data_IF_499093951596
#
_entry.id   IF_499093951596
#
_cell.length_a   1.000
_cell.length_b   1.000
_cell.length_c   1.000
_cell.angle_alpha   90.00
_cell.angle_beta   90.00
_cell.angle_gamma   90.00
#
_symmetry.space_group_name_H-M   'P 1'
#
loop_
_entity.id
_entity.type
_entity.pdbx_description
1 polymer ?
#
# COMPACT_ATOMS: atom_id res chain seq x y z
N UNK A 1 -15.44 -6.49 -25.47
CA UNK A 1 -15.32 -6.17 -23.56
C UNK A 1 -17.07 -5.81 -23.13
N UNK A 2 -17.43 -6.51 -22.30
CA UNK A 2 -19.00 -5.81 -21.52
C UNK A 2 -18.54 -4.83 -20.90
N UNK A 3 -19.75 -4.15 -20.37
CA UNK A 3 -19.87 -2.91 -19.67
C UNK A 3 -19.58 -3.19 -18.54
N UNK A 4 -19.77 -4.46 -17.49
CA UNK A 4 -19.13 -4.78 -16.52
C UNK A 4 -17.73 -4.81 -16.32
N UNK A 5 -16.99 -5.40 -17.60
CA UNK A 5 -15.49 -5.55 -17.90
C UNK A 5 -14.99 -4.43 -17.62
N UNK A 6 -15.59 -3.38 -18.46
CA UNK A 6 -15.06 -1.43 -18.57
C UNK A 6 -15.24 -1.15 -17.54
N UNK A 7 -15.84 -1.37 -16.36
CA UNK A 7 -16.32 -0.75 -15.61
C UNK A 7 -15.56 -0.84 -14.22
N UNK A 8 -14.93 -2.65 -14.09
CA UNK A 8 -14.34 -3.18 -13.32
C UNK A 8 -12.69 -2.64 -13.79
N UNK A 9 -12.92 -2.34 -15.17
CA UNK A 9 -11.10 -1.71 -15.99
C UNK A 9 -10.73 -0.45 -15.13
N UNK A 10 -12.08 0.47 -15.12
CA UNK A 10 -11.83 1.49 -14.83
C UNK A 10 -11.79 1.99 -12.95
N UNK A 11 -12.08 1.24 -12.27
CA UNK A 11 -11.96 0.79 -11.13
C UNK A 11 -10.43 0.50 -10.65
N UNK A 12 -9.74 -0.41 -11.13
CA UNK A 12 -8.36 -0.94 -11.24
C UNK A 12 -7.21 -0.11 -12.02
N UNK A 13 -7.67 0.80 -13.00
CA UNK A 13 -7.11 1.77 -12.88
C UNK A 13 -7.14 3.47 -11.83
N UNK A 14 -8.29 3.70 -11.38
CA UNK A 14 -8.58 4.99 -10.53
C UNK A 14 -7.61 4.20 -9.32
N UNK A 15 -7.71 2.84 -9.03
CA UNK A 15 -7.40 2.39 -7.93
C UNK A 15 -5.69 2.08 -7.78
N UNK A 16 -5.09 1.64 -8.88
CA UNK A 16 -3.92 1.97 -9.02
C UNK A 16 -3.15 3.34 -9.06
N UNK A 17 -4.00 3.85 -10.02
CA UNK A 17 -3.79 5.75 -9.88
C UNK A 17 -3.45 6.35 -8.74
N UNK A 18 -4.39 6.11 -7.38
CA UNK A 18 -4.28 6.65 -6.43
C UNK A 18 -3.41 6.25 -5.80
N UNK A 19 -2.71 4.86 -5.60
CA UNK A 19 -0.94 4.43 -5.46
C UNK A 19 -0.25 4.85 -5.69
N UNK A 20 0.20 5.10 -7.13
CA UNK A 20 0.75 6.02 -7.60
C UNK A 20 1.30 7.03 -7.17
N UNK A 21 0.05 8.05 -7.40
CA UNK A 21 -0.20 9.50 -7.19
C UNK A 21 0.13 9.56 -5.13
N UNK A 22 0.27 8.55 -4.61
CA UNK A 22 0.55 8.63 -3.10
C UNK A 22 1.79 8.13 -3.46
N UNK A 23 2.22 7.40 -3.50
CA UNK A 23 3.76 7.05 -3.83
C UNK A 23 4.57 8.37 -4.10
N UNK A 24 4.42 9.06 -5.37
CA UNK A 24 5.34 9.84 -5.87
C UNK A 24 4.74 11.25 -5.05
N UNK A 25 3.62 11.84 -4.71
CA UNK A 25 3.73 12.63 -3.87
C UNK A 25 4.53 12.64 -1.77
N UNK A 26 4.28 11.30 -1.30
CA UNK A 26 5.18 10.89 -0.45
C UNK A 26 6.51 10.61 -0.53
N UNK A 27 7.21 10.37 -1.97
CA UNK A 27 8.51 10.13 -1.85
C UNK A 27 9.26 12.02 -2.21
N UNK A 28 8.83 12.59 -3.27
CA UNK A 28 8.94 13.93 -3.41
C UNK A 28 8.74 15.01 -2.30
N UNK A 29 7.80 14.69 -1.35
CA UNK A 29 7.58 16.24 -0.29
C UNK A 29 7.52 15.34 0.88
N UNK A 30 7.90 14.22 1.23
CA UNK A 30 7.86 13.21 2.71
C UNK A 30 8.91 13.68 3.45
N UNK A 31 10.26 14.08 2.95
CA UNK A 31 10.96 14.54 3.85
C UNK A 31 10.62 15.45 4.39
N UNK A 32 9.76 16.74 4.16
CA UNK A 32 9.22 17.68 4.93
C UNK A 32 8.45 17.03 5.95
N UNK A 33 8.13 16.54 6.19
CA UNK A 33 7.52 15.58 7.95
C UNK A 33 8.83 15.20 8.63
N UNK A 34 10.03 15.96 8.68
CA UNK A 34 10.72 15.94 9.60
C UNK A 34 10.48 16.03 11.03
N UNK A 35 9.54 17.23 11.03
CA UNK A 35 9.63 18.03 12.17
C UNK A 35 8.80 16.46 13.32
N UNK A 36 8.02 15.99 12.70
CA UNK A 36 7.06 15.11 13.30
C UNK A 36 8.20 13.66 13.19
N UNK A 37 8.96 13.75 13.09
CA UNK A 37 10.25 12.27 13.41
C UNK A 37 9.87 10.97 12.39
N UNK A 38 8.95 11.26 11.56
CA UNK A 38 8.24 10.77 10.53
C UNK A 38 8.69 10.82 8.87
N UNK A 39 9.69 11.28 8.61
CA UNK A 39 10.19 11.14 7.11
C UNK A 39 10.93 10.21 6.74
N UNK A 40 11.77 9.49 7.61
CA UNK A 40 12.06 8.13 7.01
C UNK A 40 11.21 7.06 6.97
N UNK A 41 9.64 7.20 7.46
CA UNK A 41 9.09 6.03 7.60
C UNK A 41 7.96 6.62 6.52
N UNK A 42 7.37 7.30 6.29
CA UNK A 42 6.90 7.82 4.99
C UNK A 42 7.80 7.31 4.06
N UNK A 43 9.01 7.64 4.07
CA UNK A 43 9.51 6.44 2.46
C UNK A 43 9.36 5.16 2.31
N UNK A 44 8.84 4.44 3.19
CA UNK A 44 8.43 3.58 3.29
C UNK A 44 7.07 3.15 2.50
N UNK A 45 6.41 3.25 2.92
CA UNK A 45 5.10 3.85 3.13
C UNK A 45 4.74 4.91 1.23
N UNK A 46 6.08 5.66 0.75
CA UNK A 46 6.09 5.96 -0.39
C UNK A 46 6.45 4.69 -1.76
N UNK A 47 7.82 3.95 -1.68
CA UNK A 47 7.79 2.67 -1.82
C UNK A 47 6.41 1.71 -2.49
N UNK A 48 5.85 1.29 -1.31
CA UNK A 48 4.91 0.47 -1.31
C UNK A 48 4.17 1.11 -2.11
N UNK A 49 3.38 2.29 -1.81
CA UNK A 49 2.06 2.32 -2.72
C UNK A 49 2.59 2.97 -4.12
N UNK A 50 4.22 2.95 -4.69
CA UNK A 50 4.73 3.32 -6.01
C UNK A 50 4.61 1.73 -6.37
N UNK A 51 4.84 0.64 -5.68
CA UNK A 51 5.54 -0.37 -6.14
C UNK A 51 4.26 -1.57 -6.28
N UNK A 52 2.89 -1.18 -5.15
CA UNK A 52 1.36 -1.53 -5.51
C UNK A 52 0.86 -0.70 -6.52
N UNK A 53 1.19 0.33 -6.36
CA UNK A 53 0.47 1.39 -8.09
C UNK A 53 0.92 0.20 -9.25
N UNK A 54 2.05 -0.11 -9.72
CA UNK A 54 2.92 -0.96 -10.76
C UNK A 54 2.21 -2.06 -10.75
N UNK A 55 2.13 -2.59 -9.66
CA UNK A 55 1.38 -4.08 -9.61
C UNK A 55 0.00 -3.98 -9.99
N UNK A 56 -0.73 -3.01 -9.82
CA UNK A 56 -1.74 -3.05 -10.46
C UNK A 56 -1.83 -2.68 -11.54
N UNK A 57 -1.20 -1.59 -12.59
CA UNK A 57 -0.55 -1.89 -13.62
C UNK A 57 -0.70 -2.62 -14.55
N UNK A 58 -0.08 -3.56 -14.52
CA UNK A 58 0.51 -5.02 -14.46
C UNK A 58 -1.02 -5.71 -14.43
N UNK A 59 -1.31 -5.66 -13.74
CA UNK A 59 -3.15 -6.54 -13.56
C UNK A 59 -3.98 -5.70 -14.68
N UNK A 60 -4.19 -5.00 -14.75
CA UNK A 60 -4.52 -4.19 -16.22
C UNK A 60 -4.50 -4.78 -17.44
N UNK A 61 -2.63 -4.73 -17.34
CA UNK A 61 -2.56 -5.38 -18.59
C UNK A 61 -2.81 -6.82 -19.00
N UNK A 62 -2.60 -7.53 -17.90
CA UNK A 62 -3.02 -8.90 -18.20
C UNK A 62 -4.30 -9.04 -18.30
N UNK A 63 -5.64 -7.80 -18.11
CA UNK A 63 -7.00 -8.53 -18.28
C UNK A 63 -7.13 -7.85 -19.80
N UNK A 64 -6.22 -7.16 -20.77
CA UNK A 64 -7.05 -6.68 -22.06
C UNK A 64 -6.87 -7.70 -22.95
N UNK A 65 -8.00 -7.39 -24.11
CA UNK A 65 -7.82 -8.53 -24.76
C UNK A 65 -6.66 -8.15 -25.69
N UNK A 66 -6.51 -9.79 -25.87
CA UNK A 66 -5.42 -10.24 -26.65
C UNK A 66 -4.27 -10.51 -26.45
N UNK A 67 -4.24 -10.04 -24.95
CA UNK A 67 -2.86 -10.63 -24.00
C UNK A 67 -2.91 -12.27 -23.91
N UNK A 68 -2.99 -13.32 -23.91
CA UNK A 68 -2.64 -14.82 -23.50
C UNK A 68 -2.06 -14.80 -21.92
N UNK A 69 -2.26 -14.10 -20.90
CA UNK A 69 -2.41 -13.77 -20.38
C UNK A 69 -2.32 -14.63 -18.78
N UNK A 70 -1.37 -16.07 -18.66
CA UNK A 70 -1.86 -16.74 -17.62
C UNK A 70 -0.94 -16.20 -16.57
N UNK A 71 -1.51 -16.30 -15.08
CA UNK A 71 -1.10 -16.41 -13.50
C UNK A 71 0.44 -16.82 -13.84
N UNK A 72 0.57 -18.28 -14.68
CA UNK A 72 2.10 -19.19 -14.48
C UNK A 72 3.02 -18.32 -16.01
N UNK A 73 2.23 -16.95 -16.75
CA UNK A 73 3.06 -16.14 -17.89
C UNK A 73 4.25 -15.37 -16.99
N UNK A 74 5.25 -14.83 -17.50
CA UNK A 74 5.97 -14.03 -16.99
C UNK A 74 5.97 -12.92 -16.44
N UNK A 75 4.62 -12.39 -17.28
CA UNK A 75 3.87 -11.08 -16.97
C UNK A 75 2.92 -11.41 -15.36
N UNK A 76 2.62 -12.47 -15.22
CA UNK A 76 2.12 -13.10 -14.29
C UNK A 76 2.96 -13.28 -13.13
N UNK A 77 4.11 -13.67 -12.88
CA UNK A 77 5.34 -13.89 -12.12
C UNK A 77 5.62 -12.29 -12.01
N UNK A 78 6.03 -11.49 -12.70
CA UNK A 78 5.97 -9.91 -12.41
C UNK A 78 5.33 -9.44 -11.63
N UNK A 79 3.51 -9.59 -11.86
CA UNK A 79 2.97 -9.18 -11.33
C UNK A 79 3.31 -9.52 -9.45
N UNK A 80 3.34 -11.00 -9.60
CA UNK A 80 3.06 -11.14 -8.12
C UNK A 80 4.23 -10.96 -7.72
N UNK A 81 5.54 -10.91 -8.12
CA UNK A 81 6.44 -10.23 -7.47
C UNK A 81 6.45 -8.97 -6.61
N UNK A 82 5.48 -7.77 -7.95
CA UNK A 82 5.43 -6.70 -7.21
C UNK A 82 4.52 -6.22 -6.02
N UNK A 83 3.37 -7.41 -6.12
CA UNK A 83 2.09 -7.76 -5.15
C UNK A 83 3.06 -7.94 -4.16
N UNK A 84 3.46 -8.93 -3.98
CA UNK A 84 4.44 -9.69 -2.51
C UNK A 84 5.74 -8.48 -2.20
N UNK A 85 6.33 -7.66 -3.09
CA UNK A 85 7.29 -7.05 -2.85
C UNK A 85 6.63 -5.50 -2.38
N UNK A 86 5.70 -5.18 -2.61
CA UNK A 86 4.56 -4.10 -1.96
C UNK A 86 4.62 -4.58 -0.46
N UNK A 87 3.75 -5.53 -0.52
CA UNK A 87 2.86 -5.49 1.05
C UNK A 87 4.22 -6.32 2.21
N UNK A 88 5.54 -6.21 1.59
CA UNK A 88 6.31 -6.42 2.46
C UNK A 88 7.30 -5.08 3.21
N UNK A 89 7.22 -4.18 2.14
CA UNK A 89 7.54 -2.59 2.44
C UNK A 89 6.10 -2.37 2.98
N UNK A 90 4.87 -2.21 2.86
CA UNK A 90 3.89 -2.18 3.63
C UNK A 90 4.14 -2.64 5.15
N UNK A 91 4.54 -3.89 5.59
CA UNK A 91 4.75 -4.45 6.70
C UNK A 91 5.82 -3.94 7.69
N UNK A 92 7.23 -3.57 6.73
CA UNK A 92 8.74 -2.92 6.94
C UNK A 92 7.53 -1.24 7.67
N UNK A 93 7.17 -0.61 6.81
CA UNK A 93 6.25 0.56 7.23
C UNK A 93 5.88 0.39 8.71
N UNK A 94 4.95 -0.35 8.49
CA UNK A 94 4.00 -0.60 9.49
C UNK A 94 4.53 -1.19 10.96
N UNK A 95 5.54 -1.52 11.00
CA UNK A 95 6.56 -1.91 12.15
C UNK A 95 7.22 -0.68 12.20
N UNK A 96 7.84 -0.21 11.13
CA UNK A 96 8.35 1.08 11.64
C UNK A 96 8.11 2.11 12.46
N UNK A 97 7.13 2.78 12.03
CA UNK A 97 6.13 3.37 12.39
C UNK A 97 5.95 3.40 14.19
N UNK A 98 5.79 2.09 14.20
CA UNK A 98 5.73 1.44 15.85
C UNK A 98 6.33 1.43 16.06
N UNK A 99 7.98 1.72 15.93
CA UNK A 99 9.07 1.01 16.99
C UNK A 99 9.83 2.55 16.80
N UNK A 100 10.06 2.40 18.34
CA UNK A 100 11.22 4.09 18.58
C UNK A 100 12.07 3.66 18.42
N UNK A 101 13.17 2.46 18.63
CA UNK A 101 14.56 1.80 18.97
C UNK A 101 15.08 1.65 17.22
N UNK A 102 15.68 2.78 17.23
CA UNK A 102 16.45 2.63 16.06
C UNK A 102 17.65 1.41 15.77
N UNK A 103 18.39 0.34 16.72
CA UNK A 103 18.30 -0.37 16.36
C UNK A 103 17.64 -1.91 15.92
N UNK A 104 16.40 -1.80 17.05
CA UNK A 104 15.03 -2.63 16.37
C UNK A 104 15.26 -2.36 14.65
N UNK A 105 14.53 -1.22 14.20
CA UNK A 105 14.44 -0.33 13.10
C UNK A 105 15.36 -0.93 12.08
N UNK A 106 16.57 -0.93 12.46
CA UNK A 106 17.80 -1.61 11.11
C UNK A 106 17.80 -2.86 11.15
N UNK A 107 17.22 -3.46 12.33
CA UNK A 107 17.50 -4.89 11.83
C UNK A 107 16.19 -5.40 11.49
N UNK A 108 14.88 -4.54 11.25
CA UNK A 108 13.62 -5.20 11.03
C UNK A 108 13.64 -4.81 9.29
N UNK A 109 14.13 -3.91 8.73
CA UNK A 109 15.02 -3.48 7.11
C UNK A 109 15.61 -3.96 7.19
N UNK A 110 16.73 -4.61 7.61
CA UNK A 110 17.74 -6.48 6.99
C UNK A 110 16.63 -7.30 6.70
N UNK A 111 15.62 -7.75 7.93
CA UNK A 111 15.08 -8.71 8.17
C UNK A 111 14.19 -8.85 6.97
N UNK A 112 13.48 -7.87 6.55
CA UNK A 112 13.20 -7.40 5.11
C UNK A 112 13.35 -7.36 3.96
N UNK A 113 14.62 -6.95 3.80
CA UNK A 113 15.17 -7.15 2.80
C UNK A 113 15.62 -8.53 2.32
N UNK A 114 16.15 -9.34 3.64
CA UNK A 114 16.40 -10.89 3.28
C UNK A 114 14.87 -11.64 3.03
N UNK A 115 13.66 -10.88 3.48
CA UNK A 115 12.60 -11.83 2.99
C UNK A 115 12.00 -11.17 1.76
N UNK A 116 12.37 -10.64 1.03
CA UNK A 116 12.29 -9.88 -0.79
C UNK A 116 13.01 -10.71 -0.97
N UNK A 117 14.71 -11.03 -0.69
CA UNK A 117 15.27 -12.00 -1.87
C UNK A 117 14.81 -13.45 -1.68
N UNK A 118 14.23 -13.97 -0.65
CA UNK A 118 14.00 -15.34 0.03
C UNK A 118 12.52 -15.65 -1.19
N UNK A 119 11.60 -14.46 -0.69
CA UNK A 119 10.27 -14.98 -1.61
C UNK A 119 10.66 -14.63 -2.76
N UNK A 120 11.44 -13.68 -3.37
CA UNK A 120 11.70 -13.38 -4.80
C UNK A 120 12.17 -14.96 -5.63
N UNK A 121 13.24 -15.83 -4.53
CA UNK A 121 13.61 -17.19 -5.06
C UNK A 121 12.70 -18.34 -4.73
N UNK A 122 11.56 -18.40 -3.85
CA UNK A 122 10.73 -18.98 -3.48
C UNK A 122 9.72 -18.65 -4.84
N UNK A 123 9.68 -17.44 -5.58
CA UNK A 123 8.80 -17.47 -6.63
C UNK A 123 9.19 -18.19 -7.88
N UNK A 124 10.67 -17.75 -8.02
CA UNK A 124 11.16 -18.30 -9.33
C UNK A 124 11.69 -20.10 -9.13
N UNK A 125 11.83 -20.47 -7.81
CA UNK A 125 11.58 -21.56 -8.11
C UNK A 125 10.09 -22.56 -8.55
N UNK A 126 8.86 -21.70 -7.56
CA UNK A 126 7.62 -22.39 -8.09
C UNK A 126 7.43 -22.00 -9.54
N UNK A 127 8.01 -21.38 -10.56
CA UNK A 127 7.84 -21.34 -12.07
C UNK A 127 9.01 -21.85 -12.42
N UNK A 128 9.78 -22.07 -11.93
CA UNK A 128 10.58 -23.20 -12.60
C UNK A 128 9.98 -24.54 -12.68
N UNK A 129 9.36 -24.77 -11.50
CA UNK A 129 8.71 -26.36 -11.27
C UNK A 129 7.51 -26.40 -11.73
N UNK A 130 7.04 -25.33 -12.80
CA UNK A 130 6.03 -25.09 -13.51
C UNK A 130 4.92 -25.41 -12.42
N UNK A 131 4.52 -24.95 -11.37
CA UNK A 131 3.24 -24.33 -11.04
C UNK A 131 2.21 -23.88 -11.40
N UNK A 132 0.95 -24.67 -10.92
CA UNK A 132 -0.07 -24.08 -11.09
C UNK A 132 -0.98 -23.20 -11.13
N UNK A 133 -1.79 -22.52 -11.57
CA UNK A 133 -2.87 -21.73 -11.36
C UNK A 133 -3.19 -21.53 -10.13
N UNK A 134 -3.64 -22.34 -9.77
CA UNK A 134 -4.15 -22.74 -8.28
C UNK A 134 -3.10 -22.14 -7.36
N UNK A 135 -1.84 -23.22 -7.31
CA UNK A 135 -0.63 -22.84 -6.59
C UNK A 135 -0.09 -21.27 -6.48
N UNK A 136 0.01 -20.84 -7.38
CA UNK A 136 0.35 -19.05 -7.52
C UNK A 136 -1.35 -18.51 -6.47
N UNK A 137 -2.39 -18.62 -6.92
CA UNK A 137 -3.69 -18.61 -6.72
C UNK A 137 -3.54 -18.69 -4.53
N UNK A 138 -2.91 -19.72 -4.81
CA UNK A 138 -2.42 -19.78 -2.92
C UNK A 138 -1.51 -19.22 -2.08
N UNK A 139 -0.57 -18.77 -3.06
CA UNK A 139 0.53 -18.13 -2.41
C UNK A 139 0.59 -16.49 -2.43
N UNK A 140 -0.45 -15.98 -3.54
CA UNK A 140 -0.89 -14.94 -3.29
C UNK A 140 -2.03 -14.30 -2.31
N UNK A 141 -2.76 -15.10 -1.86
CA UNK A 141 -3.80 -15.27 -0.73
C UNK A 141 -2.71 -15.65 0.53
N UNK A 142 -1.59 -16.24 0.25
CA UNK A 142 -1.13 -16.49 2.07
C UNK A 142 0.10 -14.53 2.22
N UNK A 143 0.17 -14.34 1.13
CA UNK A 143 1.12 -12.68 1.06
C UNK A 143 0.05 -11.74 1.68
N UNK A 144 -1.13 -12.13 0.99
CA UNK A 144 -1.97 -10.72 1.45
C UNK A 144 -2.53 -10.81 2.92
N UNK A 145 -2.47 -12.44 3.28
CA UNK A 145 -2.90 -12.75 4.19
C UNK A 145 -2.09 -12.13 6.04
N UNK A 146 -0.93 -12.95 5.68
CA UNK A 146 0.78 -13.44 6.36
C UNK A 146 1.40 -11.74 6.30
N UNK A 147 1.51 -11.00 5.49
CA UNK A 147 2.01 -9.83 5.53
C UNK A 147 1.46 -8.99 4.79
N UNK A 148 0.44 -8.48 3.91
CA UNK A 148 -0.03 -7.87 3.82
C UNK A 148 -1.08 -7.10 5.06
N UNK A 149 -2.01 -8.05 5.70
CA UNK A 149 -3.03 -7.63 6.38
C UNK A 149 -2.16 -7.34 7.49
N UNK A 150 -1.10 -8.11 8.20
CA UNK A 150 -0.57 -7.33 10.07
C UNK A 150 0.02 -6.05 9.29
N UNK A 151 0.92 -5.77 8.13
CA UNK A 151 1.37 -4.80 7.86
C UNK A 151 0.58 -3.81 7.39
N UNK A 152 -0.81 -3.56 6.92
CA UNK A 152 -1.50 -2.69 7.04
C UNK A 152 -2.60 -2.04 8.49
N UNK A 153 -2.55 -3.18 9.36
CA UNK A 153 -2.81 -3.27 10.58
C UNK A 153 -1.75 -2.29 11.80
N UNK A 154 -0.77 -2.54 11.44
CA UNK A 154 0.17 -2.14 11.99
C UNK A 154 0.70 -0.83 11.53
N UNK A 155 0.55 -0.36 10.44
CA UNK A 155 0.44 1.17 9.83
C UNK A 155 -0.39 1.91 9.98
N UNK A 156 -1.83 1.19 10.07
CA UNK A 156 -2.96 2.18 10.81
C UNK A 156 -2.87 2.39 12.22
N UNK A 157 -1.95 1.58 12.95
CA UNK A 157 -1.67 1.60 14.42
C UNK A 157 -0.85 2.76 14.48
N UNK A 158 0.54 2.72 13.49
CA UNK A 158 1.25 3.81 13.66
C UNK A 158 0.55 5.20 13.11
N UNK A 159 0.01 4.90 12.68
CA UNK A 159 -0.75 6.75 12.01
C UNK A 159 -1.84 6.92 12.93
N UNK A 160 -1.96 5.95 13.74
CA UNK A 160 -3.32 6.45 14.90
C UNK A 160 -2.40 6.43 16.19
N UNK A 161 -1.16 6.81 16.25
CA UNK A 161 -0.50 6.92 17.44
C UNK A 161 0.22 8.09 16.88
N UNK A 162 0.76 8.40 15.86
CA UNK A 162 0.63 9.67 15.07
C UNK A 162 -0.02 11.07 15.13
N UNK A 163 -1.96 10.66 15.25
CA UNK A 163 -2.28 11.46 15.60
C UNK A 163 -2.89 11.49 16.88
N UNK A 164 -2.35 10.66 17.70
CA UNK A 164 -2.37 11.14 19.18
C UNK A 164 -1.47 12.26 19.64
N UNK A 165 0.13 12.11 18.54
CA UNK A 165 1.35 13.33 18.79
C UNK A 165 0.38 14.39 18.50
N UNK A 166 0.34 14.34 17.27
CA UNK A 166 -0.39 15.93 16.52
C UNK A 166 -1.69 16.74 17.66
N UNK A 167 -2.46 15.93 18.55
CA UNK A 167 -3.48 16.47 19.24
C UNK A 167 -2.38 17.22 20.21
N UNK A 168 -1.62 15.86 20.97
CA UNK A 168 -0.63 16.53 22.38
C UNK A 168 0.19 17.89 21.65
N UNK A 169 0.33 18.04 20.28
CA UNK A 169 1.12 19.43 20.13
C UNK A 169 -0.04 20.81 19.38
N UNK A 170 -1.09 20.05 19.79
CA UNK A 170 -2.04 21.17 19.22
C UNK A 170 -2.30 21.42 17.85
N UNK A 171 -1.89 20.37 16.82
CA UNK A 171 -2.36 20.84 15.44
C UNK A 171 -3.31 20.10 15.22
N UNK A 172 -4.55 19.85 15.57
CA UNK A 172 -5.96 19.63 15.08
C UNK A 172 -6.12 18.75 13.68
N UNK A 173 -5.32 19.61 12.86
CA UNK A 173 -5.74 19.67 11.24
C UNK A 173 -5.06 18.12 10.87
N UNK A 174 -3.88 18.22 11.77
CA UNK A 174 -2.89 16.94 11.26
C UNK A 174 -3.02 15.74 12.14
N UNK A 175 -3.74 15.76 13.22
CA UNK A 175 -4.02 15.05 14.17
C UNK A 175 -5.40 14.38 13.14
N UNK A 176 -6.20 15.07 12.30
CA UNK A 176 -7.30 14.41 11.70
C UNK A 176 -6.30 14.15 10.59
N UNK A 177 -5.84 14.41 9.69
CA UNK A 177 -5.51 13.74 8.42
C UNK A 177 -4.58 12.54 8.55
N UNK A 178 -4.29 12.59 9.78
CA UNK A 178 -3.09 11.03 10.63
C UNK A 178 -4.35 9.91 10.62
N UNK A 179 -5.29 10.28 11.46
CA UNK A 179 -6.55 9.31 11.76
C UNK A 179 -7.03 8.69 10.58
N UNK A 180 -7.68 9.40 9.86
CA UNK A 180 -8.09 9.47 8.28
C UNK A 180 -7.05 8.38 7.60
N UNK A 181 -5.72 8.74 7.89
CA UNK A 181 -4.66 7.86 7.15
C UNK A 181 -4.96 6.86 8.08
N UNK A 182 -5.09 6.11 9.21
CA UNK A 182 -5.08 5.44 9.87
C UNK A 182 -6.38 3.95 9.83
N UNK A 183 -7.13 4.81 9.72
CA UNK A 183 -8.84 4.15 9.16
C UNK A 183 -8.58 3.56 8.15
N UNK A 184 -8.07 4.67 6.98
CA UNK A 184 -7.98 4.58 5.34
C UNK A 184 -7.27 3.11 5.10
N UNK A 185 -5.94 2.86 5.81
CA UNK A 185 -5.26 1.97 5.80
C UNK A 185 -5.49 0.85 6.48
N UNK A 186 -5.86 0.56 7.69
CA UNK A 186 -6.42 -0.47 8.46
C UNK A 186 -7.62 -1.19 7.59
N UNK A 187 -8.47 -0.17 7.05
CA UNK A 187 -10.00 -0.68 6.22
C UNK A 187 -8.91 -1.08 4.96
N UNK A 188 -8.42 -0.49 4.20
CA UNK A 188 -7.64 -0.75 3.07
C UNK A 188 -7.06 -2.70 3.20
N UNK A 189 -6.01 -2.42 4.42
CA UNK A 189 -5.29 -4.15 4.91
C UNK A 189 -6.71 -5.32 5.37
N UNK A 190 -8.16 -5.16 5.88
CA UNK A 190 -8.92 -5.83 6.12
C UNK A 190 -9.47 -6.40 3.89
N UNK A 191 -10.20 -5.37 3.25
CA UNK A 191 -10.52 -5.43 2.11
C UNK A 191 -9.33 -6.37 1.47
N UNK A 192 -8.43 -6.20 1.32
CA UNK A 192 -6.92 -6.61 0.49
C UNK A 192 -6.32 -7.62 1.00
N UNK A 193 -6.47 -8.21 2.29
CA UNK A 193 -5.89 -9.11 3.01
C UNK A 193 -6.31 -10.06 3.78
N UNK A 194 -7.39 -9.85 4.20
CA UNK A 194 -8.64 -10.66 4.54
C UNK A 194 -9.70 -11.35 3.59
N UNK A 195 -10.27 -10.40 3.02
CA UNK A 195 -10.97 -10.58 1.84
C UNK A 195 -10.75 -10.55 0.80
N UNK A 196 -10.25 -12.49 0.22
CA UNK A 196 -9.98 -12.37 -1.53
C UNK A 196 -10.69 -11.93 -2.27
N UNK A 197 -10.34 -11.61 -3.37
CA UNK A 197 -10.79 -11.02 -4.49
C UNK A 197 -10.85 -12.08 -4.70
N UNK A 198 -11.88 -13.07 -5.11
CA UNK A 198 -12.33 -14.20 -5.71
C UNK A 198 -11.72 -14.27 -7.29
N UNK A 199 -10.81 -15.27 -7.31
CA UNK A 199 -10.96 -15.57 -9.12
C UNK A 199 -11.39 -17.27 -9.27
N UNK A 200 -12.21 -16.79 -10.02
CA UNK A 200 -12.15 -16.23 -11.32
C UNK A 200 -12.80 -15.14 -11.24
N UNK A 201 -14.17 -15.40 -10.43
CA UNK A 201 -15.40 -14.53 -10.39
C UNK A 201 -14.58 -13.04 -9.45
N UNK A 202 -14.74 -12.18 -9.44
CA UNK A 202 -14.66 -11.17 -8.20
C UNK A 202 -15.54 -10.88 -7.02
N UNK A 203 -14.88 -11.11 -5.75
CA UNK A 203 -16.19 -11.14 -4.80
C UNK A 203 -16.45 -9.77 -4.69
N UNK A 204 -18.31 -10.07 -4.75
CA UNK A 204 -19.04 -8.77 -4.49
C UNK A 204 -19.39 -9.31 -3.11
N UNK A 205 -19.42 -7.53 -2.81
CA UNK A 205 -19.94 -6.98 -1.63
C UNK A 205 -21.31 -5.95 -1.60
N UNK A 206 -22.68 -6.27 -1.00
CA UNK A 206 -23.54 -4.97 -1.65
C UNK A 206 -23.61 -4.53 -2.86
N UNK A 207 -23.51 -6.04 -3.86
CA UNK A 207 -23.47 -5.20 -4.65
C UNK A 207 -22.43 -4.80 -5.90
N UNK A 208 -21.24 -4.50 -5.22
CA UNK A 208 -20.09 -3.40 -5.90
C UNK A 208 -18.67 -4.80 -5.89
N UNK A 209 -18.10 -4.86 -6.64
CA UNK A 209 -16.77 -5.39 -6.35
C UNK A 209 -15.94 -5.21 -5.28
N UNK A 210 -15.56 -5.99 -4.72
CA UNK A 210 -13.93 -5.55 -3.16
C UNK A 210 -13.43 -4.91 -4.13
N UNK A 211 -13.00 -4.80 -5.04
CA UNK A 211 -11.94 -3.88 -5.81
C UNK A 211 -12.46 -2.16 -5.71
N UNK A 212 -13.71 -2.58 -5.40
CA UNK A 212 -14.32 -0.86 -5.28
C UNK A 212 -14.32 -0.08 -4.11
N UNK A 213 -14.34 -1.18 -3.19
CA UNK A 213 -14.01 -0.55 -1.79
C UNK A 213 -13.01 -0.09 -0.99
N UNK A 214 -11.99 -1.20 -1.95
CA UNK A 214 -10.14 -1.27 -2.00
C UNK A 214 -10.23 0.06 -2.55
N UNK A 215 -10.49 0.77 -3.65
CA UNK A 215 -10.32 1.88 -4.36
C UNK A 215 -10.99 3.06 -3.35
N UNK A 216 -11.53 3.17 -2.85
CA UNK A 216 -12.31 4.25 -2.00
C UNK A 216 -11.22 4.26 -1.17
N UNK A 217 -10.63 2.86 -0.03
CA UNK A 217 -9.83 3.09 1.17
C UNK A 217 -8.31 3.97 0.55
N UNK A 218 -8.37 3.55 -1.04
CA UNK A 218 -7.07 4.31 -1.10
C UNK A 218 -6.71 5.35 -1.73
N UNK A 219 -8.09 6.41 -1.91
CA UNK A 219 -8.25 7.24 -2.35
C UNK A 219 -8.59 8.18 -1.24
N UNK A 220 -8.84 7.90 -0.08
CA UNK A 220 -8.85 8.14 1.24
C UNK A 220 -7.23 8.70 1.79
N UNK A 221 -6.75 7.46 1.89
CA UNK A 221 -5.27 7.01 1.95
C UNK A 221 -4.21 8.63 1.12
N UNK A 222 -4.76 8.49 0.02
CA UNK A 222 -4.22 9.62 -0.94
C UNK A 222 -4.09 10.58 -0.26
N UNK A 223 -5.86 11.17 -0.21
CA UNK A 223 -6.11 12.52 -0.10
C UNK A 223 -5.32 12.91 1.17
N UNK A 224 -5.13 12.01 2.48
CA UNK A 224 -5.09 12.10 3.92
C UNK A 224 -3.54 12.33 3.89
N UNK A 225 -2.78 11.64 2.97
CA UNK A 225 -1.16 11.95 2.60
C UNK A 225 -1.37 13.34 2.40
N UNK A 226 -1.51 13.57 1.40
CA UNK A 226 -1.24 14.86 0.68
C UNK A 226 -1.89 15.87 1.64
N UNK A 227 -2.77 15.71 2.21
CA UNK A 227 -3.13 16.99 2.48
C UNK A 227 -2.63 16.93 4.31
N UNK A 228 -1.93 15.94 4.56
CA UNK A 228 -0.71 16.06 5.98
C UNK A 228 0.12 16.57 5.38
N UNK A 229 0.77 16.32 4.14
CA UNK A 229 1.83 16.97 3.23
C UNK A 229 1.67 18.66 3.50
N UNK A 230 0.67 19.24 2.39
CA UNK A 230 0.33 20.36 2.39
C UNK A 230 0.34 21.26 3.93
N UNK A 231 -0.63 20.70 4.79
CA UNK A 231 -0.39 21.12 6.09
C UNK A 231 1.05 21.20 6.74
N UNK A 232 1.90 20.55 6.72
CA UNK A 232 3.51 20.40 7.33
C UNK A 232 4.13 21.35 5.78
N UNK A 233 4.02 21.68 5.15
CA UNK A 233 4.60 22.81 4.12
C UNK A 233 4.21 24.30 4.64
N UNK A 234 3.00 24.45 5.16
CA UNK A 234 2.27 26.01 4.87
C UNK A 234 3.17 26.69 6.21
N UNK A 235 3.85 26.39 7.52
CA UNK A 235 4.06 26.52 8.27
C UNK A 235 5.83 27.19 8.23
N UNK A 236 6.07 28.51 7.41
CA UNK A 236 6.71 29.20 7.80
C UNK A 236 7.05 30.71 7.41
N UNK A 237 6.21 31.44 8.30
CA UNK A 237 6.72 32.66 8.12
C UNK A 237 5.64 33.54 9.31
N UNK A 238 4.45 32.85 9.73
CA UNK A 238 3.64 33.96 10.44
C UNK A 238 4.45 34.53 11.68
N UNK A 239 5.41 34.39 12.42
CA UNK A 239 6.08 34.82 14.07
C UNK A 239 7.25 35.72 13.99
N UNK A 240 7.69 35.81 12.04
CA UNK A 240 9.01 36.83 11.89
C UNK A 240 8.09 38.50 11.76
N UNK A 241 7.01 38.47 11.29
CA UNK A 241 6.38 40.05 11.18
C UNK A 241 6.04 41.10 12.81
N UNK A 242 5.57 40.49 13.55
CA UNK A 242 5.15 41.26 14.80
C UNK A 242 5.86 41.33 15.67
N UNK A 243 7.33 41.86 15.67
CA UNK A 243 8.23 42.31 16.59
C UNK A 243 9.03 43.65 16.23
#
# INVERSE_FOLDING_TARGET
MSFREVGLLVVYAVYGGAWLVTGVSLWLYGERTARLGVAAHLRLLSMFAFVHGLSDVVDIGLRLPGVEATPTSALGAVRLTLLAASFILLLQFGLAISIRDQRIYRSIITLGAFGLIGLAAGLLSLYAEGASALEIGAVERAIRLLVGLPGALLGGYGFYMLSRRCQALNMRECARDTLTAAICLATYGVLAGAITSGYPAPTVILGLPIQFYRMLAAIGLAVACISLLKRLQVKPSEVAESG
#
